data_IF_814222583336
#
_entry.id   IF_814222583336
#
_cell.length_a   1.000
_cell.length_b   1.000
_cell.length_c   1.000
_cell.angle_alpha   90.00
_cell.angle_beta   90.00
_cell.angle_gamma   90.00
#
_symmetry.space_group_name_H-M   'P 1'
#
loop_
_entity.id
_entity.type
_entity.pdbx_description
1 polymer ?
#
# COMPACT_ATOMS: atom_id res chain seq x y z
N UNK A 1 -46.62 -1.01 21.48
CA UNK A 1 -46.29 -0.17 22.03
C UNK A 1 -46.65 0.68 23.01
N UNK A 2 -46.10 1.12 23.96
CA UNK A 2 -47.05 1.71 25.18
C UNK A 2 -46.85 3.46 24.98
N UNK A 3 -47.85 4.28 24.72
CA UNK A 3 -47.71 5.77 25.32
C UNK A 3 -47.24 6.50 24.49
N UNK A 4 -47.47 6.93 22.75
CA UNK A 4 -47.07 8.16 22.13
C UNK A 4 -47.92 9.52 22.60
N UNK A 5 -48.09 10.48 23.33
CA UNK A 5 -48.66 11.23 23.34
C UNK A 5 -49.95 11.85 22.40
N UNK A 6 -50.97 11.34 21.91
CA UNK A 6 -51.75 11.77 20.94
C UNK A 6 -52.54 13.38 20.73
N UNK A 7 -52.02 13.81 22.73
CA UNK A 7 -52.94 15.06 22.88
C UNK A 7 -52.66 16.21 21.90
N UNK A 8 -53.46 17.15 21.61
CA UNK A 8 -53.56 17.97 20.06
C UNK A 8 -53.56 19.64 21.01
N UNK A 9 -53.10 19.60 22.38
CA UNK A 9 -53.65 20.91 23.13
C UNK A 9 -52.49 21.50 23.48
N UNK A 10 -52.57 23.44 23.11
CA UNK A 10 -51.70 23.77 23.17
C UNK A 10 -51.00 24.10 24.38
N UNK A 11 -49.75 24.74 24.38
CA UNK A 11 -49.15 24.78 25.35
C UNK A 11 -49.50 25.45 26.87
N UNK A 12 -50.00 26.43 27.14
CA UNK A 12 -50.83 26.78 28.10
C UNK A 12 -51.73 26.16 28.30
N UNK A 13 -52.45 25.39 27.63
CA UNK A 13 -53.26 24.33 28.76
C UNK A 13 -52.77 23.16 29.18
N UNK A 14 -51.51 22.66 28.57
CA UNK A 14 -50.86 21.72 28.69
C UNK A 14 -50.35 21.72 30.15
N UNK A 15 -49.62 23.23 30.05
CA UNK A 15 -48.70 23.10 31.26
C UNK A 15 -49.57 23.39 32.52
N UNK A 16 -50.72 23.88 32.57
CA UNK A 16 -51.77 23.85 33.39
C UNK A 16 -52.87 22.89 33.31
N UNK A 17 -52.29 21.45 32.70
CA UNK A 17 -53.26 20.56 32.79
C UNK A 17 -55.03 20.90 32.50
N UNK A 18 -55.05 21.70 31.58
CA UNK A 18 -56.68 21.64 31.37
C UNK A 18 -56.78 21.46 30.15
N UNK A 19 -58.22 21.22 29.57
CA UNK A 19 -58.59 20.93 28.53
C UNK A 19 -58.50 21.92 27.55
N UNK A 20 -58.14 21.70 25.89
CA UNK A 20 -57.86 22.78 25.14
C UNK A 20 -58.88 22.40 23.97
N UNK A 21 -59.58 23.22 23.30
CA UNK A 21 -60.83 22.51 22.77
C UNK A 21 -60.19 22.94 21.53
N UNK A 22 -59.06 23.65 20.95
CA UNK A 22 -58.20 23.03 19.83
C UNK A 22 -58.35 24.33 18.53
N UNK A 23 -59.68 25.38 18.83
CA UNK A 23 -59.75 26.12 17.92
C UNK A 23 -58.60 27.37 17.46
N UNK A 24 -58.49 28.08 16.58
CA UNK A 24 -57.39 28.64 15.46
C UNK A 24 -57.71 29.71 15.39
N UNK A 25 -56.95 31.34 15.57
CA UNK A 25 -55.35 30.83 15.94
C UNK A 25 -55.59 30.86 17.52
N UNK A 26 -56.64 31.18 18.32
CA UNK A 26 -56.38 30.65 19.70
C UNK A 26 -57.36 29.88 20.21
N UNK A 27 -57.26 29.23 21.07
CA UNK A 27 -58.51 27.81 22.36
C UNK A 27 -58.98 28.92 23.03
N UNK A 28 -60.45 28.64 23.38
CA UNK A 28 -61.38 29.99 23.90
C UNK A 28 -60.71 29.65 25.66
N UNK A 29 -60.32 29.27 25.98
CA UNK A 29 -59.29 29.50 27.37
C UNK A 29 -58.51 30.60 27.54
N UNK A 30 -57.30 30.42 26.04
CA UNK A 30 -56.00 31.22 26.06
C UNK A 30 -56.73 32.52 25.87
N UNK A 31 -57.80 32.50 24.46
CA UNK A 31 -58.62 34.14 24.53
C UNK A 31 -58.60 34.38 25.89
N UNK A 32 -59.92 33.79 26.19
CA UNK A 32 -60.34 34.43 27.61
C UNK A 32 -59.49 35.01 28.51
N UNK A 33 -58.24 33.76 28.98
CA UNK A 33 -57.30 34.37 29.89
C UNK A 33 -56.04 35.34 29.24
N UNK A 34 -56.11 35.89 28.22
CA UNK A 34 -55.24 36.64 27.23
C UNK A 34 -54.04 36.27 27.71
N UNK A 35 -54.08 34.82 27.40
CA UNK A 35 -52.42 34.21 27.26
C UNK A 35 -52.17 33.47 25.81
N UNK A 36 -50.83 33.84 25.60
CA UNK A 36 -50.50 32.88 24.53
C UNK A 36 -50.41 31.50 24.15
N UNK A 37 -51.56 31.25 23.09
CA UNK A 37 -51.87 29.91 22.63
C UNK A 37 -51.04 29.06 21.72
N UNK A 38 -50.12 28.64 21.90
CA UNK A 38 -48.76 28.14 21.20
C UNK A 38 -49.54 26.58 21.05
N UNK A 39 -49.44 26.59 19.27
CA UNK A 39 -49.70 25.00 18.93
C UNK A 39 -51.14 24.34 19.43
N UNK A 40 -51.97 24.92 19.60
CA UNK A 40 -53.67 24.61 19.13
C UNK A 40 -53.49 23.65 17.95
N UNK A 41 -54.14 22.29 18.17
CA UNK A 41 -54.16 21.52 17.25
C UNK A 41 -53.18 20.59 16.71
N UNK A 42 -51.82 20.96 17.39
CA UNK A 42 -50.67 20.53 16.41
C UNK A 42 -50.24 19.17 16.72
N UNK A 43 -50.53 18.16 16.33
CA UNK A 43 -49.57 17.28 16.81
C UNK A 43 -48.17 17.19 16.80
N UNK A 44 -47.90 16.73 18.42
CA UNK A 44 -46.46 16.64 18.51
C UNK A 44 -45.52 15.39 18.72
N UNK A 45 -44.56 15.23 18.48
CA UNK A 45 -43.74 13.80 18.52
C UNK A 45 -43.02 14.24 19.72
N UNK A 46 -43.02 13.91 20.94
CA UNK A 46 -41.92 13.56 21.81
C UNK A 46 -41.43 12.05 22.08
N UNK A 47 -39.99 11.93 21.38
CA UNK A 47 -39.22 11.05 21.41
C UNK A 47 -38.76 11.19 23.37
N UNK A 48 -38.49 9.62 23.90
CA UNK A 48 -38.43 9.51 25.18
C UNK A 48 -37.28 9.42 25.45
N UNK A 49 -36.01 9.76 25.03
CA UNK A 49 -34.32 9.72 25.58
C UNK A 49 -34.91 8.42 26.98
N UNK A 50 -34.03 7.97 27.00
CA UNK A 50 -33.88 6.59 27.97
C UNK A 50 -32.84 7.66 28.96
N UNK A 51 -32.88 7.37 30.83
CA UNK A 51 -32.18 7.86 31.65
C UNK A 51 -30.74 8.21 31.33
N UNK A 52 -30.41 9.60 31.81
CA UNK A 52 -29.54 10.38 32.29
C UNK A 52 -29.46 11.21 32.81
N UNK A 53 -28.67 11.41 34.13
CA UNK A 53 -29.12 12.18 35.28
C UNK A 53 -28.94 13.78 35.45
N UNK A 54 -29.86 14.64 35.35
CA UNK A 54 -29.62 16.17 35.58
C UNK A 54 -27.35 16.27 36.33
N UNK A 55 -26.93 17.44 35.93
CA UNK A 55 -26.10 18.29 36.64
C UNK A 55 -26.02 19.58 35.98
N UNK A 56 -26.65 20.56 36.54
CA UNK A 56 -26.49 21.80 35.99
C UNK A 56 -24.75 22.45 36.82
N UNK A 57 -24.31 22.74 36.17
CA UNK A 57 -22.81 23.46 36.87
C UNK A 57 -22.04 24.27 36.15
N UNK A 58 -22.06 25.16 35.11
CA UNK A 58 -21.01 26.02 34.09
C UNK A 58 -19.27 25.74 35.18
N UNK A 59 -18.77 25.38 34.26
CA UNK A 59 -17.48 25.83 34.84
C UNK A 59 -16.65 25.48 33.15
N UNK A 60 -16.45 27.36 32.89
CA UNK A 60 -15.50 27.38 31.49
C UNK A 60 -14.11 26.96 32.00
N UNK A 61 -13.40 25.83 31.82
CA UNK A 61 -12.42 25.73 31.49
C UNK A 61 -12.24 25.29 29.67
N UNK A 62 -11.44 25.69 29.20
CA UNK A 62 -11.19 25.22 28.09
C UNK A 62 -10.33 23.77 27.87
N UNK A 63 -10.64 22.61 27.67
CA UNK A 63 -9.98 21.46 26.93
C UNK A 63 -9.05 21.29 25.71
N UNK A 64 -8.36 20.86 25.43
CA UNK A 64 -8.15 20.10 24.50
C UNK A 64 -9.27 19.41 23.76
N UNK A 65 -9.38 19.66 22.62
CA UNK A 65 -10.62 18.93 22.08
C UNK A 65 -10.65 17.88 22.50
N UNK A 66 -11.08 16.96 23.24
CA UNK A 66 -11.56 15.53 23.44
C UNK A 66 -12.55 15.08 22.04
N UNK A 67 -12.43 14.81 21.18
CA UNK A 67 -13.57 13.92 20.47
C UNK A 67 -13.85 13.35 20.89
N UNK A 68 -15.16 13.28 21.27
CA UNK A 68 -16.07 12.61 21.98
C UNK A 68 -16.54 11.39 20.59
N UNK A 69 -16.19 10.04 20.41
CA UNK A 69 -16.37 9.51 19.77
C UNK A 69 -18.13 9.71 19.05
N UNK A 70 -17.99 10.38 17.57
CA UNK A 70 -19.97 9.79 17.24
C UNK A 70 -19.40 8.35 16.62
N UNK A 71 -20.94 7.49 16.97
CA UNK A 71 -21.47 6.58 16.68
C UNK A 71 -20.37 5.99 15.41
N UNK A 72 -20.49 6.70 13.84
CA UNK A 72 -19.57 6.13 12.91
C UNK A 72 -18.06 6.00 13.70
N UNK A 73 -17.15 6.66 14.42
CA UNK A 73 -16.26 6.51 14.68
C UNK A 73 -16.23 5.22 15.74
N UNK A 74 -17.27 4.48 16.61
CA UNK A 74 -16.57 3.73 17.48
C UNK A 74 -17.18 2.08 16.25
N UNK A 75 -17.97 2.40 15.17
CA UNK A 75 -18.37 1.27 13.96
C UNK A 75 -17.49 1.40 13.42
N UNK A 76 -16.33 2.44 12.52
CA UNK A 76 -15.32 1.96 12.24
C UNK A 76 -14.17 1.44 12.96
N UNK A 77 -14.23 2.01 14.10
CA UNK A 77 -12.87 1.41 15.22
C UNK A 77 -13.36 -0.09 15.22
N UNK A 78 -14.55 -0.44 15.82
CA UNK A 78 -14.85 -1.87 16.43
C UNK A 78 -14.33 -2.86 14.69
N UNK A 79 -15.03 -2.56 13.44
CA UNK A 79 -14.82 -2.97 12.53
C UNK A 79 -13.63 -3.32 12.16
N UNK A 80 -12.86 -2.25 12.27
CA UNK A 80 -11.43 -2.72 12.03
C UNK A 80 -10.32 -2.94 13.10
N UNK A 81 -11.00 -3.50 13.87
CA UNK A 81 -9.98 -3.81 14.81
C UNK A 81 -10.58 -5.64 14.43
N UNK A 82 -11.66 -6.04 13.76
CA UNK A 82 -12.27 -7.25 13.72
C UNK A 82 -11.65 -7.96 12.48
N UNK A 83 -11.09 -6.71 11.58
CA UNK A 83 -10.05 -7.18 10.49
C UNK A 83 -8.60 -7.22 11.35
N UNK A 84 -8.38 -6.61 12.00
CA UNK A 84 -7.12 -6.89 12.48
C UNK A 84 -6.83 -7.80 13.76
N UNK A 85 -7.99 -8.54 14.03
CA UNK A 85 -8.55 -10.10 14.67
C UNK A 85 -8.03 -11.18 13.53
N UNK A 86 -6.70 -11.28 13.34
CA UNK A 86 -6.42 -12.58 12.79
C UNK A 86 -7.07 -13.82 13.11
N UNK A 87 -8.28 -14.01 12.02
CA UNK A 87 -8.38 -15.60 12.18
C UNK A 87 -8.56 -16.82 11.06
N UNK A 88 -8.03 -15.86 10.28
CA UNK A 88 -7.72 -16.45 8.98
C UNK A 88 -6.50 -15.81 8.55
N UNK A 89 -5.17 -16.40 8.19
CA UNK A 89 -3.87 -15.90 8.00
C UNK A 89 -4.01 -15.53 6.68
N UNK A 90 -5.10 -15.92 5.72
CA UNK A 90 -4.98 -15.56 4.54
C UNK A 90 -5.50 -14.24 3.95
N UNK A 91 -5.98 -13.56 5.22
CA UNK A 91 -6.83 -12.35 4.97
C UNK A 91 -6.10 -11.61 6.70
N UNK A 92 -5.12 -11.79 6.56
CA UNK A 92 -4.49 -11.17 7.69
C UNK A 92 -3.80 -9.62 7.36
N UNK A 93 -4.29 -8.32 7.08
CA UNK A 93 -3.65 -6.86 6.44
C UNK A 93 -2.45 -6.71 7.03
N UNK A 94 -2.09 -7.46 8.02
CA UNK A 94 -0.92 -6.89 8.34
C UNK A 94 0.66 -7.57 7.58
N UNK A 95 0.17 -7.93 6.42
CA UNK A 95 0.94 -8.06 5.27
C UNK A 95 1.63 -7.20 4.59
N UNK A 96 0.80 -6.08 4.57
CA UNK A 96 0.82 -4.78 3.86
C UNK A 96 1.40 -3.67 4.98
N UNK A 97 1.55 -3.69 6.06
CA UNK A 97 3.11 -3.09 7.14
C UNK A 97 2.05 -3.42 8.90
N UNK A 98 3.54 -3.92 9.67
CA UNK A 98 2.83 -3.91 10.98
C UNK A 98 2.22 -2.77 11.63
N UNK A 99 2.00 -1.28 11.09
CA UNK A 99 2.25 -0.09 11.45
C UNK A 99 0.44 0.20 11.31
N UNK A 100 -0.07 -0.80 10.42
CA UNK A 100 -1.87 -0.67 10.87
C UNK A 100 -2.41 -1.43 11.66
N UNK A 101 -1.56 -2.30 13.01
CA UNK A 101 -2.01 -2.40 14.29
C UNK A 101 -2.21 -0.93 15.32
N UNK A 102 -1.68 0.01 14.66
CA UNK A 102 -1.58 1.11 15.58
C UNK A 102 -2.72 1.94 14.94
N UNK A 103 -3.23 2.07 13.94
CA UNK A 103 -4.38 2.84 13.39
C UNK A 103 -5.31 2.97 14.38
N UNK A 104 -5.71 1.77 14.96
CA UNK A 104 -7.07 2.14 15.70
C UNK A 104 -6.84 2.98 16.67
N UNK A 105 -6.19 3.54 17.27
CA UNK A 105 -5.77 5.09 17.95
C UNK A 105 -5.95 6.23 17.78
N UNK A 106 -5.90 5.99 15.58
CA UNK A 106 -6.12 7.40 14.72
C UNK A 106 -7.20 7.75 14.60
N UNK A 107 -7.92 6.93 14.75
CA UNK A 107 -9.59 6.62 13.87
C UNK A 107 -10.29 8.14 14.86
N UNK A 108 -10.77 9.55 13.50
CA UNK A 108 -11.12 10.12 13.98
C UNK A 108 -10.44 11.64 14.13
N UNK A 109 -9.27 10.91 13.92
CA UNK A 109 -7.48 11.82 13.84
C UNK A 109 -8.33 12.77 12.03
N UNK A 110 -8.85 12.45 11.45
CA UNK A 110 -8.94 12.68 9.74
C UNK A 110 -9.68 11.83 9.09
N UNK A 111 -10.45 12.98 8.80
CA UNK A 111 -11.83 12.54 7.87
C UNK A 111 -11.53 11.26 6.33
N UNK A 112 -10.08 11.68 5.75
CA UNK A 112 -9.86 10.93 4.58
C UNK A 112 -8.96 9.81 5.21
N UNK A 113 -8.51 9.95 6.80
CA UNK A 113 -7.94 8.22 7.14
C UNK A 113 -9.05 7.33 7.34
N UNK A 114 -10.52 7.73 8.03
CA UNK A 114 -11.53 7.62 8.71
C UNK A 114 -12.26 6.27 7.38
N UNK A 115 -11.95 7.51 6.48
CA UNK A 115 -12.72 6.87 4.86
C UNK A 115 -11.66 5.95 4.57
N UNK A 116 -10.52 5.86 4.25
CA UNK A 116 -9.71 4.87 3.87
C UNK A 116 -9.63 3.63 4.51
N UNK A 117 -10.09 3.88 5.56
CA UNK A 117 -9.91 2.49 6.86
C UNK A 117 -11.53 1.92 6.81
N UNK A 118 -12.53 2.53 6.42
CA UNK A 118 -13.67 2.16 6.13
C UNK A 118 -13.47 1.38 4.61
N UNK A 119 -12.88 1.99 3.96
CA UNK A 119 -12.72 1.12 2.46
C UNK A 119 -11.64 -0.07 2.46
N UNK A 120 -10.81 -0.10 2.68
CA UNK A 120 -9.93 -0.99 3.48
C UNK A 120 -10.80 -2.22 4.22
N UNK A 121 -11.18 -1.76 5.17
CA UNK A 121 -12.30 -3.12 6.11
C UNK A 121 -13.70 -3.39 5.46
N UNK A 122 -14.28 -2.91 4.98
CA UNK A 122 -15.27 -2.82 3.35
C UNK A 122 -14.82 -4.22 2.84
N UNK A 123 -13.21 -3.72 1.83
CA UNK A 123 -12.98 -4.82 1.00
C UNK A 123 -12.20 -6.08 1.87
N UNK A 124 -11.95 -6.20 2.86
CA UNK A 124 -11.27 -7.02 2.99
C UNK A 124 -12.68 -8.35 3.66
N UNK A 125 -13.97 -7.74 4.04
CA UNK A 125 -14.83 -8.08 4.74
C UNK A 125 -15.68 -8.79 3.26
N UNK A 126 -15.69 -7.91 2.48
CA UNK A 126 -16.00 -8.37 1.55
C UNK A 126 -15.56 -9.91 0.60
N UNK A 127 -14.10 -9.80 0.27
CA UNK A 127 -13.18 -10.86 -0.09
C UNK A 127 -13.47 -12.02 0.69
N UNK A 128 -13.36 -11.71 2.37
CA UNK A 128 -12.97 -13.00 3.34
C UNK A 128 -14.44 -13.76 3.07
N UNK A 129 -15.38 -13.18 3.00
CA UNK A 129 -17.19 -13.44 2.74
C UNK A 129 -17.75 -14.00 1.46
N UNK A 130 -17.04 -12.96 0.21
CA UNK A 130 -17.62 -13.17 -0.81
C UNK A 130 -19.00 -12.91 -1.22
N UNK A 131 -18.98 -11.75 -0.43
CA UNK A 131 -20.30 -11.09 -0.30
C UNK A 131 -20.20 -9.50 0.17
N UNK A 132 -21.02 -8.59 -0.24
CA UNK A 132 -21.41 -7.08 0.05
C UNK A 132 -20.14 -6.40 -0.82
N UNK A 133 -19.61 -6.97 -2.04
CA UNK A 133 -18.40 -6.27 -2.87
C UNK A 133 -19.03 -4.67 -3.70
N UNK A 134 -20.58 -4.55 -3.84
CA UNK A 134 -21.62 -3.13 -4.16
C UNK A 134 -20.76 -2.35 -3.11
N UNK A 135 -21.03 -2.52 -1.74
CA UNK A 135 -21.03 -1.66 -0.58
C UNK A 135 -19.16 -1.41 -0.46
N UNK A 136 -18.28 -2.58 -0.51
CA UNK A 136 -17.37 -2.19 -0.34
C UNK A 136 -16.78 -1.42 -1.25
N UNK A 137 -16.96 -1.50 -2.84
CA UNK A 137 -16.57 -0.32 -3.99
C UNK A 137 -17.47 0.85 -3.56
N UNK A 138 -18.77 0.98 -3.09
CA UNK A 138 -18.75 2.55 -2.23
C UNK A 138 -18.26 2.90 -1.72
N UNK A 139 -17.62 2.09 -0.46
CA UNK A 139 -16.81 2.64 0.32
C UNK A 139 -15.32 3.04 -0.10
N UNK A 140 -15.10 2.28 -1.19
CA UNK A 140 -13.65 2.68 -1.81
C UNK A 140 -13.91 3.97 -2.49
N UNK A 141 -14.76 4.09 -2.94
CA UNK A 141 -15.48 5.66 -4.06
C UNK A 141 -14.87 6.83 -3.13
N UNK A 142 -16.19 6.43 -1.54
CA UNK A 142 -15.61 7.77 -0.86
C UNK A 142 -14.65 8.03 -0.28
N UNK A 143 -13.96 6.56 -0.07
CA UNK A 143 -12.40 7.13 0.07
C UNK A 143 -11.58 8.01 -0.48
N UNK A 144 -12.07 7.68 -1.77
CA UNK A 144 -10.92 8.50 -2.82
C UNK A 144 -11.38 9.73 -2.64
N UNK A 145 -12.79 10.21 -2.64
CA UNK A 145 -13.49 11.38 -2.33
C UNK A 145 -12.86 12.15 -1.17
N UNK A 146 -13.01 11.48 -0.09
CA UNK A 146 -12.38 12.24 1.33
C UNK A 146 -10.64 12.67 0.84
N UNK A 147 -10.29 11.68 0.31
CA UNK A 147 -8.82 12.14 0.07
C UNK A 147 -8.51 13.33 -0.88
N UNK A 148 -9.25 13.26 -2.23
CA UNK A 148 -9.31 14.73 -2.80
C UNK A 148 -9.52 15.67 -2.12
N UNK A 149 -10.49 15.94 -1.39
CA UNK A 149 -10.83 17.30 -0.34
C UNK A 149 -9.31 17.02 0.20
N UNK A 150 -8.78 16.42 1.08
CA UNK A 150 -7.94 16.64 2.02
C UNK A 150 -6.87 16.94 1.47
N UNK A 151 -6.43 16.12 0.17
CA UNK A 151 -5.18 17.26 -1.18
C UNK A 151 -5.84 18.70 -1.47
N UNK A 152 -7.14 19.09 -2.09
CA UNK A 152 -7.17 20.08 -1.49
C UNK A 152 -6.40 21.26 -0.44
N UNK A 153 -6.48 20.64 0.12
CA UNK A 153 -6.24 21.74 1.38
C UNK A 153 -4.44 21.48 1.43
N UNK A 154 -3.77 22.75 1.59
CA UNK A 154 -2.25 22.64 1.42
C UNK A 154 -1.86 21.81 2.67
N UNK A 155 -2.18 22.24 3.89
CA UNK A 155 -1.74 21.63 5.41
C UNK A 155 -2.04 20.43 5.44
N UNK A 156 -3.27 19.95 5.21
CA UNK A 156 -3.59 18.52 5.16
C UNK A 156 -2.72 17.13 4.14
N UNK A 157 -2.17 18.27 2.71
CA UNK A 157 -1.64 17.76 1.92
C UNK A 157 -0.17 16.61 2.82
N UNK A 158 0.09 17.20 3.93
CA UNK A 158 1.66 17.07 4.20
C UNK A 158 1.15 16.29 5.42
N UNK A 159 -0.04 16.28 5.94
CA UNK A 159 -0.39 15.25 7.24
C UNK A 159 -0.15 13.71 7.17
N UNK A 160 0.86 13.29 7.73
CA UNK A 160 0.96 11.96 7.76
C UNK A 160 -0.45 10.99 7.95
N UNK A 161 -1.71 11.65 8.36
CA UNK A 161 -2.77 10.86 8.33
C UNK A 161 -3.53 10.78 6.54
N UNK A 162 -3.40 11.75 5.65
CA UNK A 162 -3.40 11.37 4.55
C UNK A 162 -2.46 11.00 3.75
N UNK A 163 -0.79 10.74 3.92
CA UNK A 163 -0.03 9.56 3.73
C UNK A 163 -0.44 8.44 3.83
N UNK A 164 -1.25 7.88 5.29
CA UNK A 164 -1.55 6.51 5.65
C UNK A 164 -2.92 6.37 4.50
N UNK A 165 -3.72 7.56 4.40
CA UNK A 165 -5.00 7.24 3.93
C UNK A 165 -4.79 6.74 2.37
N UNK A 166 -3.67 7.56 1.24
CA UNK A 166 -3.25 7.60 0.09
C UNK A 166 -2.65 5.55 -0.08
N UNK A 167 -2.21 5.69 1.03
CA UNK A 167 -1.46 3.98 1.14
C UNK A 167 -2.21 3.02 1.36
N UNK A 168 -3.58 3.42 2.25
CA UNK A 168 -4.34 1.88 2.21
C UNK A 168 -5.53 1.97 0.96
N UNK A 169 -5.86 3.59 0.44
CA UNK A 169 -6.44 3.24 -0.99
C UNK A 169 -5.64 2.67 -1.83
N UNK A 170 -4.33 3.11 -2.00
CA UNK A 170 -3.47 2.01 -3.04
C UNK A 170 -3.92 0.75 -2.92
N UNK A 171 -3.56 0.32 -1.67
CA UNK A 171 -4.13 -1.40 -1.60
C UNK A 171 -5.04 -1.44 -1.77
N UNK A 172 -6.24 -0.71 -1.21
CA UNK A 172 -7.90 -1.09 -1.61
C UNK A 172 -7.91 -0.78 -3.00
N UNK A 173 -7.23 -0.44 -3.38
CA UNK A 173 -7.10 -0.28 -5.42
C UNK A 173 -7.11 -1.70 -5.86
N UNK A 174 -5.74 -2.11 -5.52
CA UNK A 174 -5.56 -3.47 -5.23
C UNK A 174 -7.01 -4.72 -5.62
N UNK A 175 -7.65 -4.67 -4.93
CA UNK A 175 -8.21 -5.64 -3.92
C UNK A 175 -10.11 -5.05 -4.79
N UNK A 176 -10.41 -4.35 -5.19
CA UNK A 176 -11.72 -3.66 -5.21
C UNK A 176 -11.68 -2.66 -7.19
N UNK A 177 -10.25 -2.69 -7.35
CA UNK A 177 -10.59 -1.58 -8.21
C UNK A 177 -10.76 -2.40 -9.85
N UNK A 178 -10.92 -2.00 -11.19
CA UNK A 178 -11.05 -2.43 -12.34
C UNK A 178 -9.48 -2.39 -12.93
N UNK A 179 -9.16 -3.53 -13.80
CA UNK A 179 -8.25 -3.66 -15.11
C UNK A 179 -8.04 -2.06 -15.60
N UNK A 180 -9.33 -1.72 -16.03
CA UNK A 180 -9.53 -0.15 -16.74
C UNK A 180 -8.91 0.89 -16.01
N UNK A 181 -9.35 0.36 -14.62
CA UNK A 181 -8.38 1.83 -13.65
C UNK A 181 -7.09 1.94 -13.50
N UNK A 182 -6.68 3.26 -14.36
CA UNK A 182 -5.41 3.40 -14.35
C UNK A 182 -4.65 3.08 -13.23
N UNK A 183 -3.88 2.67 -13.08
CA UNK A 183 -2.58 1.74 -12.50
C UNK A 183 -1.84 3.03 -11.79
N UNK A 184 -2.14 4.21 -11.67
CA UNK A 184 -1.29 5.33 -11.55
C UNK A 184 -0.17 4.78 -10.99
N UNK A 185 1.04 5.25 -11.56
CA UNK A 185 2.45 5.06 -10.80
C UNK A 185 2.52 5.06 -9.60
N UNK A 186 2.42 4.00 -8.88
CA UNK A 186 1.84 4.09 -7.11
C UNK A 186 2.92 4.44 -6.72
N UNK A 187 4.16 4.26 -7.10
CA UNK A 187 5.76 4.54 -6.69
C UNK A 187 6.01 5.91 -6.80
N UNK A 188 5.77 6.66 -7.66
CA UNK A 188 5.79 8.04 -8.27
C UNK A 188 4.71 8.86 -6.89
N UNK A 189 3.54 8.23 -7.28
CA UNK A 189 2.84 9.19 -5.83
C UNK A 189 3.51 8.99 -4.65
N UNK A 190 4.01 8.06 -4.17
CA UNK A 190 4.38 7.56 -3.04
C UNK A 190 6.10 8.20 -3.03
N UNK A 191 6.86 8.15 -3.70
CA UNK A 191 8.10 8.99 -3.46
C UNK A 191 7.79 10.77 -3.46
N UNK A 192 6.98 11.45 -4.29
CA UNK A 192 6.52 12.78 -3.85
C UNK A 192 6.05 12.90 -2.60
N UNK A 193 4.85 11.62 -2.29
CA UNK A 193 4.23 12.09 -0.78
C UNK A 193 5.57 12.09 0.59
N UNK A 194 6.68 10.93 0.10
CA UNK A 194 7.51 10.44 1.01
C UNK A 194 8.74 11.73 1.06
N UNK A 195 8.36 12.14 0.15
CA UNK A 195 9.56 13.41 0.08
C UNK A 195 9.15 14.74 1.48
N UNK A 196 7.77 15.06 1.07
CA UNK A 196 6.91 15.61 2.14
C UNK A 196 7.14 15.42 3.53
N UNK A 197 6.66 14.18 3.61
CA UNK A 197 6.53 13.56 4.76
C UNK A 197 7.95 13.30 5.89
N UNK A 198 9.25 12.83 5.07
CA UNK A 198 10.19 12.69 5.91
C UNK A 198 10.81 14.06 6.33
N UNK A 199 10.55 15.28 5.48
CA UNK A 199 10.95 16.21 6.12
C UNK A 199 10.25 17.27 7.17
N UNK A 200 9.54 15.96 7.96
CA UNK A 200 8.66 16.45 9.17
C UNK A 200 9.79 16.74 10.22
N UNK A 201 9.74 17.85 11.04
CA UNK A 201 10.60 17.71 12.60
C UNK A 201 9.74 16.54 13.61
N UNK A 202 10.30 16.12 14.56
CA UNK A 202 9.81 15.34 15.87
C UNK A 202 8.64 14.26 15.54
N UNK A 203 9.54 13.40 14.51
CA UNK A 203 8.76 12.17 14.45
C UNK A 203 8.21 11.01 15.39
N UNK A 204 6.88 10.53 15.11
CA UNK A 204 7.67 9.63 16.49
C UNK A 204 7.81 7.86 15.89
N UNK A 205 7.62 6.67 16.60
CA UNK A 205 7.80 5.76 15.97
C UNK A 205 7.14 5.14 15.10
N UNK A 206 5.40 5.62 14.80
CA UNK A 206 4.83 5.34 13.85
C UNK A 206 4.75 5.85 12.53
N UNK A 207 5.66 7.20 12.42
CA UNK A 207 5.70 7.89 11.62
C UNK A 207 7.28 7.50 10.26
N UNK A 208 7.54 6.96 11.89
CA UNK A 208 9.47 5.96 11.52
C UNK A 208 8.76 4.68 10.58
N UNK A 209 8.16 4.05 11.68
CA UNK A 209 7.67 2.24 10.73
C UNK A 209 6.94 2.36 9.56
N UNK A 210 6.10 3.58 9.43
CA UNK A 210 5.46 3.96 8.48
C UNK A 210 6.53 4.41 7.02
N UNK A 211 6.98 5.58 7.07
CA UNK A 211 7.88 5.82 6.42
C UNK A 211 8.64 4.40 5.58
N UNK A 212 9.35 3.40 6.80
CA UNK A 212 10.24 2.69 6.42
C UNK A 212 9.11 1.75 5.33
N UNK A 213 7.90 1.06 5.69
CA UNK A 213 7.58 0.29 5.20
C UNK A 213 6.82 1.06 3.72
N UNK A 214 6.40 2.22 3.89
CA UNK A 214 6.14 3.01 2.25
C UNK A 214 7.48 3.30 1.59
N UNK A 215 8.50 3.14 1.68
CA UNK A 215 9.67 3.29 1.04
C UNK A 215 10.14 1.97 0.18
N UNK A 216 9.93 1.03 1.22
CA UNK A 216 9.86 -0.04 0.37
C UNK A 216 9.65 -0.75 -1.08
N UNK A 217 8.08 -0.41 -1.30
CA UNK A 217 7.61 -0.41 -2.33
C UNK A 217 7.87 0.01 -3.57
N UNK A 218 8.53 1.67 -3.10
CA UNK A 218 9.18 2.60 -3.72
C UNK A 218 10.46 1.86 -4.44
N UNK A 219 11.02 1.12 -3.83
CA UNK A 219 12.34 1.07 -4.32
C UNK A 219 12.51 -0.22 -5.01
N UNK A 220 11.62 -1.11 -4.71
CA UNK A 220 11.66 -2.04 -5.50
C UNK A 220 10.64 -1.83 -6.76
N UNK A 221 10.03 -1.19 -6.88
CA UNK A 221 9.42 -0.65 -8.51
C UNK A 221 10.52 0.08 -8.91
N UNK A 222 11.48 1.11 -8.29
CA UNK A 222 12.66 1.59 -9.07
C UNK A 222 13.77 0.75 -9.33
N UNK A 223 13.92 -0.53 -8.82
CA UNK A 223 14.25 -1.88 -9.23
C UNK A 223 14.17 -2.27 -10.84
N UNK A 224 13.06 -2.40 -10.51
CA UNK A 224 11.74 -3.12 -11.64
C UNK A 224 11.52 -2.00 -12.91
N UNK A 225 11.67 -1.00 -12.46
CA UNK A 225 12.08 0.32 -13.54
C UNK A 225 12.38 1.04 -13.19
N UNK A 226 13.39 1.32 -13.85
CA UNK A 226 14.84 2.61 -13.94
C UNK A 226 14.38 3.76 -13.91
N UNK A 227 13.06 4.04 -14.96
CA UNK A 227 12.58 5.13 -15.07
C UNK A 227 12.05 6.20 -13.54
N UNK A 228 11.96 5.46 -13.31
CA UNK A 228 11.11 6.14 -11.36
C UNK A 228 12.33 6.43 -10.76
N UNK A 229 12.94 7.78 -10.54
CA UNK A 229 13.89 8.52 -9.82
C UNK A 229 13.34 8.33 -8.86
N UNK A 230 14.79 7.90 -7.35
CA UNK A 230 14.84 7.76 -5.99
C UNK A 230 15.01 9.55 -6.08
N UNK A 231 14.15 9.93 -5.20
CA UNK A 231 14.10 11.44 -4.70
C UNK A 231 15.33 11.35 -3.62
N UNK A 232 15.77 12.60 -3.65
CA UNK A 232 17.01 12.88 -2.29
C UNK A 232 16.56 12.93 -0.67
N UNK A 233 15.60 13.01 -0.34
CA UNK A 233 14.95 12.39 0.87
C UNK A 233 15.26 10.66 0.91
N UNK A 234 15.33 9.94 -0.11
CA UNK A 234 15.15 8.53 0.38
C UNK A 234 16.87 7.91 0.60
N UNK A 235 17.96 9.26 0.32
CA UNK A 235 18.96 8.76 0.64
C UNK A 235 19.48 9.26 1.83
N UNK A 236 18.68 10.12 2.18
CA UNK A 236 18.49 10.81 4.02
C UNK A 236 17.52 9.80 4.92
N UNK A 237 16.74 9.21 4.55
CA UNK A 237 16.39 8.32 5.10
C UNK A 237 17.23 7.21 5.03
N UNK A 238 17.57 6.14 3.89
CA UNK A 238 18.65 5.19 3.82
C UNK A 238 19.96 5.30 4.48
N UNK A 239 20.12 6.51 4.83
CA UNK A 239 21.90 6.91 5.49
C UNK A 239 21.13 6.94 7.27
N UNK A 240 20.05 7.13 7.27
CA UNK A 240 19.04 7.48 8.84
C UNK A 240 18.89 6.18 9.36
N UNK A 241 18.82 4.91 8.34
CA UNK A 241 18.57 3.37 8.90
C UNK A 241 19.69 2.46 8.73
N UNK A 242 20.53 3.24 8.09
CA UNK A 242 22.00 2.63 8.00
C UNK A 242 22.54 2.06 9.68
N UNK A 243 22.65 1.28 9.77
CA UNK A 243 23.90 0.75 11.27
C UNK A 243 24.53 1.95 11.24
N UNK A 244 24.58 2.33 12.36
CA UNK A 244 25.70 3.43 12.68
C UNK A 244 27.23 2.80 12.88
N UNK A 245 27.47 1.47 13.31
CA UNK A 245 28.61 0.65 14.05
C UNK A 245 29.37 0.15 12.80
N UNK A 246 30.57 -0.14 13.13
CA UNK A 246 31.48 -1.47 12.58
C UNK A 246 30.55 -2.59 12.91
N UNK A 247 30.45 -3.53 11.75
CA UNK A 247 29.88 -4.95 11.81
C UNK A 247 31.03 -5.56 12.59
N UNK A 248 30.86 -6.29 13.84
CA UNK A 248 31.53 -6.94 14.86
C UNK A 248 31.12 -8.30 13.84
N UNK A 249 31.75 -9.07 12.82
CA UNK A 249 32.07 -9.97 12.26
C UNK A 249 31.26 -11.37 13.39
N UNK A 250 29.99 -11.83 13.95
CA UNK A 250 29.58 -12.45 14.46
C UNK A 250 28.07 -12.34 14.27
N UNK A 251 27.41 -12.96 13.30
CA UNK A 251 26.19 -12.75 12.69
C UNK A 251 25.86 -13.61 11.27
N UNK A 252 25.76 -15.30 11.99
CA UNK A 252 25.36 -15.90 10.93
C UNK A 252 23.48 -15.43 10.66
N UNK A 253 22.65 -15.17 9.73
CA UNK A 253 21.72 -14.82 9.33
C UNK A 253 21.25 -13.06 9.20
N UNK A 254 22.36 -12.29 9.43
CA UNK A 254 21.67 -10.86 8.37
C UNK A 254 22.22 -10.93 6.79
N UNK A 255 20.79 -10.35 5.93
CA UNK A 255 21.18 -10.30 4.58
C UNK A 255 21.71 -8.90 4.17
N UNK A 256 22.54 -9.09 3.72
CA UNK A 256 23.17 -7.82 3.70
C UNK A 256 22.46 -6.53 2.52
N UNK A 257 21.70 -7.90 1.51
CA UNK A 257 21.29 -7.20 0.20
C UNK A 257 19.90 -6.83 0.76
N UNK A 258 19.03 -6.89 1.65
CA UNK A 258 17.77 -6.76 2.05
C UNK A 258 17.91 -5.09 3.02
N UNK A 259 19.17 -4.81 3.37
CA UNK A 259 19.36 -3.15 3.39
C UNK A 259 19.08 -2.16 2.88
N UNK A 260 18.18 -1.29 3.51
CA UNK A 260 17.31 0.25 2.64
C UNK A 260 18.34 0.76 1.98
N UNK A 261 19.73 0.40 2.04
CA UNK A 261 20.65 1.69 1.84
C UNK A 261 21.09 0.81 0.18
N UNK A 262 21.66 -0.60 0.62
CA UNK A 262 22.15 -1.38 -0.31
C UNK A 262 21.32 -1.22 -1.80
N UNK A 263 19.97 -1.65 -0.82
CA UNK A 263 18.63 -1.50 -2.31
C UNK A 263 18.50 -0.30 -3.00
N UNK A 264 18.70 0.54 -2.14
CA UNK A 264 19.14 2.52 -2.89
C UNK A 264 20.34 2.04 -3.93
N UNK A 265 21.27 1.87 -3.42
CA UNK A 265 22.63 1.91 -4.31
C UNK A 265 22.06 1.04 -5.39
N UNK A 266 21.50 -0.29 -5.41
CA UNK A 266 21.15 -1.09 -6.47
C UNK A 266 20.46 -0.27 -7.62
N UNK A 267 19.39 0.71 -7.62
CA UNK A 267 18.29 1.71 -8.10
C UNK A 267 19.36 2.45 -8.68
N UNK A 268 20.23 2.81 -8.34
CA UNK A 268 21.19 4.15 -8.57
C UNK A 268 22.42 3.40 -9.89
N UNK A 269 22.73 2.24 -9.46
CA UNK A 269 23.24 1.24 -10.52
C UNK A 269 22.58 1.10 -11.37
N UNK A 270 21.84 0.07 -11.38
CA UNK A 270 20.65 -0.27 -12.54
C UNK A 270 20.45 1.08 -13.84
N UNK A 271 20.25 2.24 -13.45
CA UNK A 271 20.36 3.47 -14.38
C UNK A 271 21.12 3.84 -15.07
N UNK A 272 22.56 3.65 -14.35
CA UNK A 272 23.73 3.79 -15.33
C UNK A 272 24.73 2.48 -14.98
N UNK A 273 24.62 1.47 -16.01
CA UNK A 273 24.72 0.29 -15.57
C UNK A 273 26.35 -0.01 -15.94
N UNK A 274 26.78 0.74 -17.62
CA UNK A 274 27.93 0.84 -17.53
C UNK A 274 28.86 1.06 -16.88
N UNK A 275 28.90 2.54 -16.15
CA UNK A 275 29.65 3.13 -15.27
C UNK A 275 29.72 2.12 -13.70
N UNK A 276 28.68 1.02 -13.73
CA UNK A 276 28.49 0.62 -12.24
C UNK A 276 28.79 -0.80 -12.65
N UNK A 277 29.10 -1.56 -13.73
CA UNK A 277 29.23 -2.65 -13.84
C UNK A 277 30.11 -3.75 -12.84
N UNK A 278 30.87 -3.06 -12.38
CA UNK A 278 31.97 -3.80 -11.39
C UNK A 278 30.90 -3.67 -9.57
N UNK A 279 30.30 -3.06 -9.57
CA UNK A 279 28.97 -2.49 -7.91
C UNK A 279 27.90 -3.91 -8.64
N UNK A 280 27.50 -4.11 -10.07
CA UNK A 280 26.49 -4.97 -10.11
C UNK A 280 27.37 -6.39 -9.92
N UNK A 281 27.72 -6.87 -10.45
CA UNK A 281 28.48 -8.15 -10.20
C UNK A 281 28.60 -8.36 -8.67
N UNK A 282 29.16 -7.34 -7.70
CA UNK A 282 29.53 -7.34 -6.20
C UNK A 282 28.35 -7.92 -5.65
N UNK A 283 27.61 -7.32 -6.06
CA UNK A 283 25.92 -6.64 -5.83
C UNK A 283 24.99 -8.34 -6.05
N UNK A 284 25.41 -8.58 -7.30
CA UNK A 284 24.72 -9.86 -7.69
C UNK A 284 25.23 -11.10 -7.14
N UNK A 285 26.64 -11.34 -6.98
CA UNK A 285 27.40 -12.31 -6.05
C UNK A 285 26.48 -12.53 -4.65
N UNK A 286 26.48 -11.24 -3.98
CA UNK A 286 25.94 -11.18 -2.77
C UNK A 286 24.60 -11.96 -2.38
N UNK A 287 23.69 -11.03 -3.64
CA UNK A 287 22.15 -11.85 -3.68
C UNK A 287 22.31 -13.17 -3.44
N UNK A 288 23.08 -14.04 -4.70
CA UNK A 288 23.64 -15.65 -5.04
C UNK A 288 23.14 -16.11 -3.10
N UNK A 289 24.19 -15.24 -2.44
CA UNK A 289 24.75 -16.03 -1.54
C UNK A 289 23.42 -15.97 -0.33
N UNK A 290 23.01 -14.63 -0.24
CA UNK A 290 21.53 -14.08 0.34
C UNK A 290 20.63 -15.04 -0.11
N UNK A 291 19.99 -15.57 -1.56
CA UNK A 291 19.53 -16.62 -2.03
C UNK A 291 19.52 -18.11 -1.23
N UNK A 292 20.72 -18.67 -1.21
CA UNK A 292 21.11 -20.12 -0.92
C UNK A 292 21.36 -19.45 0.77
N UNK A 293 21.48 -18.77 1.44
CA UNK A 293 20.78 -18.84 3.05
C UNK A 293 19.58 -19.12 3.32
N UNK A 294 18.82 -18.35 2.66
CA UNK A 294 17.49 -18.27 2.91
C UNK A 294 16.79 -19.43 2.22
N UNK A 295 17.66 -20.06 1.36
CA UNK A 295 16.76 -21.69 1.00
C UNK A 295 17.07 -22.43 1.75
N UNK A 296 18.29 -22.67 2.17
CA UNK A 296 18.63 -23.36 3.59
C UNK A 296 17.82 -22.78 4.50
N UNK A 297 17.41 -21.64 4.96
CA UNK A 297 16.71 -21.63 5.79
C UNK A 297 15.09 -22.12 5.61
N UNK A 298 14.33 -21.99 4.81
CA UNK A 298 13.04 -22.41 4.19
C UNK A 298 13.05 -24.06 4.66
N UNK A 299 14.28 -24.19 4.29
CA UNK A 299 14.34 -25.83 3.74
C UNK A 299 14.39 -26.22 5.67
N UNK A 300 14.71 -25.82 6.35
CA UNK A 300 14.87 -25.72 7.66
C UNK A 300 13.29 -25.77 8.16
N UNK A 301 12.99 -24.83 7.97
CA UNK A 301 11.11 -24.85 8.46
C UNK A 301 10.55 -25.47 7.88
N UNK A 302 10.59 -25.79 6.53
CA UNK A 302 9.51 -27.04 5.94
C UNK A 302 9.53 -28.22 6.82
N UNK A 303 10.73 -28.60 7.42
CA UNK A 303 11.09 -29.85 7.93
C UNK A 303 10.96 -29.87 9.06
N UNK A 304 10.48 -28.73 9.80
CA UNK A 304 10.20 -28.79 11.28
C UNK A 304 8.91 -29.01 11.02
N UNK A 305 8.35 -28.24 10.15
CA UNK A 305 6.77 -27.63 10.14
C UNK A 305 6.03 -29.56 9.88
N UNK A 306 6.73 -30.10 8.74
CA UNK A 306 6.33 -31.71 8.90
C UNK A 306 6.56 -32.19 9.91
N UNK A 307 7.07 -31.94 10.98
CA UNK A 307 6.93 -32.74 12.42
C UNK A 307 6.33 -32.12 12.97
N UNK A 308 5.59 -30.76 13.42
CA UNK A 308 4.82 -30.39 14.04
C UNK A 308 2.99 -30.91 14.27
N UNK A 309 2.70 -31.39 14.60
CA UNK A 309 1.37 -31.00 14.89
C UNK A 309 -0.11 -29.85 14.57
N UNK A 310 0.99 -28.91 14.24
CA UNK A 310 -0.02 -27.44 14.54
C UNK A 310 0.27 -26.91 13.43
N UNK A 311 -0.52 -26.22 12.72
CA UNK A 311 -0.72 -25.18 11.46
C UNK A 311 0.70 -24.45 11.49
N UNK A 312 1.54 -23.87 10.84
CA UNK A 312 2.90 -22.89 11.23
C UNK A 312 1.59 -21.69 10.78
N UNK A 313 2.32 -20.86 11.85
CA UNK A 313 1.60 -19.42 12.08
C UNK A 313 2.49 -18.09 11.43
N UNK A 314 2.17 -17.06 11.76
CA UNK A 314 2.93 -15.86 10.72
C UNK A 314 4.45 -15.88 11.29
N UNK A 315 5.00 -16.43 11.55
CA UNK A 315 6.58 -16.99 11.83
C UNK A 315 7.00 -17.63 10.33
N UNK A 316 6.27 -17.86 9.97
CA UNK A 316 6.86 -19.23 8.81
C UNK A 316 7.07 -18.43 7.16
N UNK A 317 6.26 -17.05 7.54
CA UNK A 317 6.39 -16.42 6.10
C UNK A 317 7.28 -15.48 5.50
N UNK A 318 7.30 -14.74 6.94
CA UNK A 318 8.89 -13.66 6.55
C UNK A 318 9.52 -14.23 5.64
N UNK A 319 10.14 -15.35 5.70
CA UNK A 319 11.21 -15.75 5.07
C UNK A 319 11.45 -15.85 3.66
N UNK A 320 9.80 -16.12 3.09
CA UNK A 320 9.07 -16.28 2.04
C UNK A 320 9.16 -14.95 1.59
N UNK A 321 8.61 -13.73 2.08
CA UNK A 321 8.66 -12.43 1.21
C UNK A 321 10.25 -12.00 1.37
N UNK A 322 11.48 -11.89 1.91
CA UNK A 322 12.71 -11.76 1.89
C UNK A 322 13.30 -12.53 0.84
N UNK A 323 12.82 -13.85 0.75
CA UNK A 323 13.45 -14.72 -0.20
C UNK A 323 13.16 -14.25 -2.39
N UNK A 324 11.85 -14.24 -1.93
CA UNK A 324 10.97 -13.51 -3.01
C UNK A 324 11.62 -12.42 -3.69
N UNK A 325 12.14 -11.26 -2.58
CA UNK A 325 12.83 -9.73 -2.65
C UNK A 325 14.19 -10.20 -3.16
N UNK A 326 14.78 -11.11 -2.56
CA UNK A 326 16.72 -11.55 -3.29
C UNK A 326 16.03 -12.08 -4.29
N UNK A 327 15.47 -12.91 -4.93
CA UNK A 327 15.09 -13.47 -5.77
C UNK A 327 15.11 -12.32 -7.18
N UNK A 328 14.05 -11.52 -6.83
CA UNK A 328 13.56 -10.35 -7.97
C UNK A 328 14.59 -9.31 -8.36
N UNK A 329 15.47 -9.11 -6.79
CA UNK A 329 16.88 -8.41 -7.44
C UNK A 329 18.02 -9.19 -8.15
N UNK A 330 18.03 -10.36 -7.48
CA UNK A 330 18.89 -11.05 -8.66
C UNK A 330 18.75 -11.19 -9.74
N UNK A 331 17.19 -11.62 -10.14
CA UNK A 331 17.29 -11.65 -11.35
C UNK A 331 17.38 -10.47 -12.00
N UNK A 332 17.05 -8.77 -11.71
CA UNK A 332 17.06 -7.88 -12.42
C UNK A 332 18.73 -7.23 -12.17
N UNK A 333 19.22 -7.79 -11.74
CA UNK A 333 20.92 -7.61 -11.56
C UNK A 333 21.78 -8.57 -13.35
N UNK A 334 20.88 -10.08 -12.71
CA UNK A 334 21.41 -11.11 -13.46
C UNK A 334 21.13 -10.69 -15.21
N UNK A 335 19.96 -9.98 -15.56
CA UNK A 335 19.29 -9.71 -16.84
C UNK A 335 20.29 -8.46 -17.66
N UNK A 336 20.61 -7.64 -16.26
CA UNK A 336 21.55 -6.57 -16.55
C UNK A 336 23.20 -7.31 -17.30
N UNK A 337 23.64 -7.94 -16.59
CA UNK A 337 24.84 -8.69 -16.45
C UNK A 337 25.11 -9.62 -17.67
N UNK A 338 24.02 -10.08 -18.09
CA UNK A 338 23.99 -10.79 -19.31
C UNK A 338 24.08 -9.99 -20.77
N UNK A 339 23.66 -8.65 -20.62
CA UNK A 339 23.66 -7.67 -21.38
C UNK A 339 24.90 -7.58 -22.20
N UNK A 340 26.23 -7.61 -20.90
CA UNK A 340 27.65 -7.20 -21.01
C UNK A 340 28.55 -8.69 -21.15
N UNK A 341 27.90 -9.34 -20.65
CA UNK A 341 28.14 -10.62 -20.74
C UNK A 341 27.19 -12.14 -20.61
N UNK A 342 27.23 -12.14 -22.07
CA UNK A 342 26.39 -13.65 -22.51
C UNK A 342 26.89 -14.52 -21.73
N UNK A 343 27.02 -14.27 -20.99
CA UNK A 343 28.26 -16.47 -20.57
C UNK A 343 27.32 -17.12 -20.24
N UNK A 344 27.64 -18.23 -20.54
CA UNK A 344 26.71 -19.74 -19.71
C UNK A 344 25.88 -19.87 -18.83
N UNK A 345 26.91 -19.31 -17.86
CA UNK A 345 26.75 -19.47 -16.00
C UNK A 345 25.80 -18.36 -15.67
N UNK A 346 25.89 -17.50 -16.28
CA UNK A 346 24.51 -16.55 -15.34
C UNK A 346 23.17 -17.23 -16.30
N UNK A 347 23.03 -17.46 -17.62
CA UNK A 347 22.06 -18.04 -18.26
C UNK A 347 21.54 -19.31 -16.97
N UNK A 348 22.44 -20.24 -16.47
CA UNK A 348 22.11 -21.13 -15.71
C UNK A 348 21.83 -21.26 -14.80
N UNK A 349 22.30 -19.43 -13.60
CA UNK A 349 21.76 -19.33 -12.42
C UNK A 349 20.72 -18.21 -12.87
N UNK A 350 20.03 -17.94 -13.73
CA UNK A 350 19.19 -16.84 -14.09
C UNK A 350 18.02 -18.30 -14.63
N UNK A 351 18.20 -19.39 -14.65
CA UNK A 351 16.86 -20.99 -14.90
C UNK A 351 17.14 -21.07 -13.09
N UNK A 352 17.82 -21.09 -12.64
CA UNK A 352 17.76 -22.16 -11.07
C UNK A 352 16.75 -21.09 -10.13
N UNK A 353 16.75 -19.01 -10.58
CA UNK A 353 16.58 -18.80 -9.95
C UNK A 353 15.10 -18.48 -10.39
N UNK A 354 14.42 -18.79 -11.29
CA UNK A 354 13.44 -18.61 -12.27
C UNK A 354 12.78 -19.89 -11.53
N UNK A 355 13.19 -21.04 -11.29
CA UNK A 355 12.28 -22.28 -11.02
C UNK A 355 12.62 -22.38 -9.19
N UNK A 356 13.36 -21.56 -8.66
CA UNK A 356 13.20 -21.37 -7.22
C UNK A 356 12.04 -20.26 -6.49
N UNK A 357 11.74 -19.32 -8.11
CA UNK A 357 10.54 -18.41 -7.67
C UNK A 357 9.44 -18.98 -8.10
N UNK A 358 8.82 -20.17 -9.21
CA UNK A 358 7.98 -21.05 -9.39
C UNK A 358 7.99 -21.75 -7.61
N UNK A 359 8.93 -22.43 -7.47
CA UNK A 359 8.55 -23.19 -6.23
C UNK A 359 8.69 -22.34 -4.65
N UNK A 360 8.30 -21.40 -4.71
CA UNK A 360 8.42 -20.25 -3.39
C UNK A 360 6.58 -20.14 -3.73
N UNK A 361 6.26 -19.78 -4.68
CA UNK A 361 5.21 -19.45 -5.71
C UNK A 361 3.99 -20.69 -4.71
N UNK A 362 4.30 -21.85 -5.21
CA UNK A 362 3.64 -23.07 -4.70
C UNK A 362 3.77 -23.09 -3.46
N UNK A 363 4.63 -22.88 -2.49
CA UNK A 363 4.98 -22.96 -1.01
C UNK A 363 3.98 -22.15 -0.40
N UNK A 364 3.62 -20.40 -1.14
CA UNK A 364 2.77 -19.88 -0.20
C UNK A 364 1.56 -19.83 -0.72
N UNK A 365 1.25 -20.75 -1.70
CA UNK A 365 -0.16 -21.14 -1.66
C UNK A 365 -1.64 -20.91 -1.06
N UNK A 366 -1.32 -21.63 0.04
CA UNK A 366 -1.93 -21.74 1.36
C UNK A 366 -1.99 -20.49 1.98
N UNK A 367 -1.61 -19.62 1.43
CA UNK A 367 -1.91 -18.19 2.21
C UNK A 367 -2.12 -17.14 1.24
N UNK A 368 -2.99 -17.64 0.00
CA UNK A 368 -3.79 -16.68 -0.69
C UNK A 368 -5.07 -16.23 -0.09
N UNK A 369 -5.50 -14.47 -0.29
CA UNK A 369 -4.83 -13.97 -1.34
C UNK A 369 -3.89 -12.98 -0.86
N UNK A 370 -4.11 -12.62 0.52
CA UNK A 370 -3.38 -11.50 0.60
C UNK A 370 -1.86 -11.57 1.09
N UNK A 371 -1.70 -12.93 1.84
CA UNK A 371 -0.28 -13.73 2.00
C UNK A 371 0.76 -14.10 1.27
N UNK A 372 0.21 -13.86 -0.36
CA UNK A 372 0.91 -13.95 -1.96
C UNK A 372 1.37 -13.23 -2.03
N UNK A 373 0.92 -11.56 -1.81
CA UNK A 373 1.16 -10.21 -2.59
C UNK A 373 2.25 -10.17 -3.01
N UNK A 374 2.89 -10.36 -2.30
CA UNK A 374 4.56 -9.97 -2.80
C UNK A 374 5.22 -10.99 -3.72
N UNK A 375 4.84 -12.20 -4.15
CA UNK A 375 4.75 -13.21 -4.92
C UNK A 375 4.96 -12.63 -6.42
N UNK A 376 3.74 -12.03 -7.27
CA UNK A 376 3.79 -12.20 -8.59
C UNK A 376 5.01 -10.86 -9.31
N UNK A 377 5.11 -9.91 -8.28
CA UNK A 377 6.12 -9.37 -9.06
C UNK A 377 7.56 -9.71 -9.30
N UNK A 378 8.06 -10.75 -8.54
CA UNK A 378 9.15 -11.72 -8.47
C UNK A 378 9.12 -13.07 -9.65
N UNK A 379 7.72 -12.98 -9.73
CA UNK A 379 7.34 -13.59 -10.69
C UNK A 379 7.74 -13.46 -12.19
N UNK A 380 7.21 -12.19 -12.42
CA UNK A 380 6.69 -11.30 -13.73
C UNK A 380 8.30 -10.91 -14.12
N UNK A 381 9.59 -10.70 -12.76
CA UNK A 381 11.51 -10.76 -13.19
C UNK A 381 11.18 -12.03 -13.58
N UNK A 382 11.27 -13.11 -13.04
CA UNK A 382 11.33 -14.98 -13.99
C UNK A 382 11.20 -14.98 -15.19
N UNK A 383 9.73 -14.58 -15.15
CA UNK A 383 9.73 -14.44 -16.81
C UNK A 383 10.53 -13.66 -17.68
N UNK A 384 10.26 -12.23 -17.34
CA UNK A 384 10.97 -11.15 -18.20
C UNK A 384 13.06 -12.06 -18.17
N UNK A 385 13.03 -12.62 -17.30
CA UNK A 385 14.96 -13.50 -17.39
C UNK A 385 14.75 -14.56 -18.24
N UNK A 386 13.66 -15.32 -18.01
CA UNK A 386 13.90 -16.65 -18.80
C UNK A 386 13.62 -16.96 -20.06
N UNK A 387 14.56 -17.04 -21.26
CA UNK A 387 14.06 -17.12 -22.44
C UNK A 387 13.69 -18.68 -22.77
N UNK A 388 12.88 -19.56 -21.41
CA UNK A 388 12.70 -20.96 -21.75
C UNK A 388 11.02 -20.91 -22.06
N UNK A 389 10.46 -21.29 -22.72
CA UNK A 389 9.01 -21.24 -23.52
C UNK A 389 8.13 -21.66 -22.24
N UNK A 390 8.58 -23.16 -22.10
CA UNK A 390 8.06 -23.62 -21.37
C UNK A 390 7.99 -22.98 -20.10
N UNK A 391 8.71 -22.53 -19.13
CA UNK A 391 9.25 -21.62 -17.94
C UNK A 391 7.93 -20.92 -17.98
N UNK A 392 8.06 -19.55 -19.14
CA UNK A 392 7.50 -18.85 -19.27
C UNK A 392 5.42 -18.77 -19.35
N UNK A 393 5.69 -20.02 -19.92
CA UNK A 393 3.80 -20.32 -19.94
C UNK A 393 3.29 -20.86 -18.41
N UNK A 394 4.30 -21.97 -17.78
CA UNK A 394 4.10 -21.89 -16.25
C UNK A 394 3.69 -21.00 -15.17
N UNK A 395 4.73 -20.17 -15.69
CA UNK A 395 5.09 -18.41 -14.82
C UNK A 395 3.36 -17.71 -15.20
N UNK A 396 3.11 -17.67 -16.36
CA UNK A 396 1.97 -16.84 -16.64
C UNK A 396 0.86 -17.61 -16.55
N UNK A 397 0.59 -19.33 -16.16
CA UNK A 397 -0.53 -19.63 -16.05
C UNK A 397 -0.71 -19.41 -14.22
N UNK A 398 0.36 -19.45 -13.42
CA UNK A 398 1.03 -19.14 -12.44
C UNK A 398 0.12 -17.75 -11.84
N UNK A 399 0.36 -16.90 -12.40
CA UNK A 399 0.10 -15.23 -12.75
C UNK A 399 -1.28 -15.15 -12.68
N UNK A 400 -1.86 -16.07 -13.77
CA UNK A 400 -3.78 -15.83 -14.10
C UNK A 400 -4.21 -16.43 -12.98
N UNK A 401 -3.65 -17.43 -12.46
CA UNK A 401 -4.17 -17.10 -10.76
C UNK A 401 -3.87 -16.70 -9.84
N UNK A 402 -3.09 -15.73 -9.92
CA UNK A 402 -2.98 -14.52 -8.58
C UNK A 402 -3.80 -13.13 -9.64
N UNK A 403 -4.29 -12.54 -10.59
CA UNK A 403 -4.94 -11.84 -11.20
C UNK A 403 -6.70 -12.09 -10.55
N UNK A 404 -7.04 -13.78 -10.54
CA UNK A 404 -8.26 -13.71 -10.22
C UNK A 404 -8.41 -13.77 -8.59
N UNK A 405 -7.38 -13.22 -7.96
CA UNK A 405 -7.63 -13.26 -6.28
C UNK A 405 -8.20 -11.62 -6.83
N UNK A 406 -7.02 -10.55 -7.39
CA UNK A 406 -7.22 -9.12 -7.61
C UNK A 406 -7.50 -8.89 -8.87
N UNK A 407 -8.77 -8.64 -9.14
CA UNK A 407 -9.08 -8.64 -11.00
C UNK A 407 -8.19 -7.40 -11.33
N UNK A 408 -8.23 -6.36 -10.48
CA UNK A 408 -7.40 -4.50 -10.94
C UNK A 408 -6.04 -4.97 -11.39
N UNK A 409 -5.04 -6.18 -11.02
CA UNK A 409 -3.97 -6.11 -11.56
C UNK A 409 -3.61 -6.99 -12.98
N UNK A 410 -3.13 -6.68 -13.61
CA UNK A 410 -2.59 -7.48 -15.19
C UNK A 410 -1.54 -7.53 -14.49
N UNK A 411 -0.82 -8.98 -14.07
CA UNK A 411 0.35 -9.36 -13.76
C UNK A 411 0.84 -10.25 -15.38
N UNK A 412 0.09 -10.31 -15.80
CA UNK A 412 0.78 -11.27 -17.10
C UNK A 412 1.01 -10.32 -18.34
N UNK A 413 -0.31 -8.68 -18.28
CA UNK A 413 0.61 -7.39 -19.42
C UNK A 413 1.90 -6.89 -18.37
N UNK A 414 2.10 -6.95 -17.14
CA UNK A 414 3.57 -6.30 -16.43
C UNK A 414 4.33 -7.13 -17.44
N UNK A 415 4.50 -8.56 -17.22
CA UNK A 415 5.89 -9.35 -17.77
C UNK A 415 6.17 -9.05 -19.06
N UNK A 416 5.35 -8.42 -20.29
CA UNK A 416 5.77 -8.24 -21.81
C UNK A 416 6.00 -6.37 -21.68
N UNK A 417 5.31 -5.81 -20.80
CA UNK A 417 6.18 -4.62 -20.56
C UNK A 417 7.61 -4.46 -19.66
N UNK A 418 7.50 -5.30 -18.86
CA UNK A 418 8.76 -5.29 -18.11
C UNK A 418 10.21 -5.81 -19.27
N UNK A 419 9.66 -6.99 -20.01
CA UNK A 419 10.27 -7.28 -21.09
C UNK A 419 10.98 -6.26 -22.44
N UNK A 420 9.80 -5.70 -22.75
CA UNK A 420 9.87 -4.70 -23.42
C UNK A 420 10.45 -3.09 -23.13
N UNK A 421 10.61 -2.96 -21.31
CA UNK A 421 11.97 -2.13 -20.99
C UNK A 421 13.18 -2.54 -20.89
N UNK A 422 13.65 -3.86 -20.84
CA UNK A 422 14.81 -4.22 -20.89
C UNK A 422 15.43 -4.61 -22.26
N UNK A 423 14.91 -4.77 -23.14
CA UNK A 423 14.74 -5.05 -24.53
C UNK A 423 15.40 -3.87 -25.03
N UNK A 424 14.43 -2.37 -24.62
CA UNK A 424 14.81 -0.95 -24.82
C UNK A 424 16.30 -0.81 -24.50
N UNK A 425 16.61 -1.15 -23.46
CA UNK A 425 17.84 -1.13 -22.74
C UNK A 425 18.73 -1.58 -23.43
N UNK A 426 18.42 -2.91 -23.73
CA UNK A 426 19.91 -3.57 -24.21
C UNK A 426 19.79 -3.05 -25.53
N UNK A 427 19.37 -2.57 -26.58
CA UNK A 427 19.11 -1.78 -27.17
C UNK A 427 20.05 -0.58 -27.35
N UNK A 428 19.35 0.29 -26.18
CA UNK A 428 20.51 1.59 -26.35
C UNK A 428 22.08 0.75 -26.31
N UNK A 429 22.00 0.17 -24.97
CA UNK A 429 23.55 0.08 -25.36
C UNK A 429 24.18 -0.90 -25.89
N UNK A 430 23.78 -1.60 -27.32
CA UNK A 430 23.94 -1.61 -28.27
C UNK A 430 24.31 -0.78 -29.27
N UNK A 431 23.62 0.50 -29.20
CA UNK A 431 23.70 1.56 -29.86
C UNK A 431 25.00 2.10 -29.50
N UNK A 432 25.24 2.41 -28.25
CA UNK A 432 26.45 3.03 -27.75
C UNK A 432 27.77 2.22 -27.90
N UNK A 433 27.47 1.34 -28.39
CA UNK A 433 28.66 0.52 -28.86
C UNK A 433 29.29 0.40 -30.11
N UNK A 434 28.23 0.63 -30.97
CA UNK A 434 28.05 1.00 -32.52
C UNK A 434 28.91 2.48 -32.58
N UNK A 435 27.88 3.42 -32.20
CA UNK A 435 28.66 5.09 -31.78
C UNK A 435 30.20 4.64 -31.54
N UNK A 436 30.13 4.54 -30.60
CA UNK A 436 32.00 4.30 -29.82
C UNK A 436 32.54 4.13 -30.75
N UNK A 437 32.57 2.69 -31.56
CA UNK A 437 32.91 2.17 -32.17
C UNK A 437 33.55 2.49 -34.09
N UNK A 438 32.90 3.25 -33.99
CA UNK A 438 32.35 3.96 -35.29
C UNK A 438 32.04 5.98 -35.22
N UNK A 439 33.33 6.29 -34.29
CA UNK A 439 33.10 8.01 -34.50
C UNK A 439 32.71 8.50 -35.79
N UNK A 440 31.49 9.07 -36.33
CA UNK A 440 31.16 9.70 -37.73
C UNK A 440 32.90 10.86 -37.52
N UNK A 441 33.62 9.60 -38.87
CA UNK A 441 34.40 10.35 -39.48
C UNK A 441 34.39 11.86 -40.39
N UNK A 442 33.65 12.54 -40.02
CA UNK A 442 33.46 14.10 -40.74
C UNK A 442 34.55 14.20 -42.18
N UNK A 443 34.36 13.15 -43.29
CA UNK A 443 35.18 13.57 -44.29
C UNK A 443 35.04 14.79 -45.08
N UNK A 444 36.06 16.09 -44.32
CA UNK A 444 36.38 17.36 -44.55
C UNK A 444 36.10 17.05 -46.10
N UNK A 445 35.54 16.83 -47.28
CA UNK A 445 35.75 17.28 -48.88
C UNK A 445 36.64 18.59 -48.82
N UNK A 446 37.74 18.62 -48.97
CA UNK A 446 38.43 19.61 -48.90
C UNK A 446 38.62 20.14 -50.90
N UNK A 447 37.38 21.05 -51.06
CA UNK A 447 37.19 21.21 -52.53
C UNK A 447 38.22 22.17 -53.21
N UNK A 448 38.94 21.65 -54.01
CA UNK A 448 40.08 22.11 -54.50
C UNK A 448 40.09 23.34 -54.93
N UNK A 449 40.60 24.36 -55.17
CA UNK A 449 41.28 25.40 -55.56
C UNK A 449 41.95 25.28 -56.94
N UNK A 450 41.66 24.55 -58.46
CA UNK A 450 42.67 24.68 -59.31
C UNK A 450 42.65 26.66 -59.98
N UNK A 451 43.33 27.23 -60.05
CA UNK A 451 43.47 28.15 -60.98
C UNK A 451 44.11 28.01 -62.18
N UNK A 452 43.45 28.45 -63.04
CA UNK A 452 43.76 28.63 -64.32
C UNK A 452 44.47 29.78 -64.99
N UNK A 453 45.39 30.24 -65.06
CA UNK A 453 45.87 31.44 -65.84
C UNK A 453 45.72 31.11 -67.83
#
# INVERSE_FOLDING_TARGET
MPGVPSSRGCDACRKQKKKCDQLKPACSRCNRLQIPCVGSGQRRFKFKEGYSGKQQGAIILTPAVVRFPSNDTIDITKDFIEVLQVTDIRYDVTWYGPFLETIPSRIGSSAALDAAIAAVTGAVKALRTRQGMPDAIGKYVKGWKALRTSLSDPEQTKSIHTVVAIYLMMICQSWVGSPDDHFANHGEILAQILDAAVSQAGRGEFEDNMIVTLSSPVVLQSIVDPSLSLGSWFWTLAKSYTPKRPFLENQHGRLPSLQIYIMAQVTQWIRDPVLNLVNIATAYNQLIRDCATMRSLLDQFEALTAAAPTPPGRLHTRPQVAYSVLICLALSLNIILRMFDPSDTLAEEAADLCAESIRLSQLAEQHRPFGVSFMPVSLAMAWTASDNFAVRAQIRDILVGYEADFPAMNWVETCYWLQSKYDDMRRKHVDTLFTASFPDDTIQVQDGLISVG
#
